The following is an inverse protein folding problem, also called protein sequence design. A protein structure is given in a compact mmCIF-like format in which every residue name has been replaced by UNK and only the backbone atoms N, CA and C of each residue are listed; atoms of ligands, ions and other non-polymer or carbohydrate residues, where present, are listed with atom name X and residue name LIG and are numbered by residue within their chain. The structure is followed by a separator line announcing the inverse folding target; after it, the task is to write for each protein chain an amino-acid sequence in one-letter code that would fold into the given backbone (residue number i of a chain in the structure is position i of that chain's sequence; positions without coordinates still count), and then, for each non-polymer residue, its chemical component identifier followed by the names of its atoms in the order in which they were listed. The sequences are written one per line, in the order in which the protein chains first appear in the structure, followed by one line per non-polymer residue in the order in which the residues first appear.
data_IF_988939918313
#
_entry.id   IF_988939918313
#
_cell.length_a   1.000
_cell.length_b   1.000
_cell.length_c   1.000
_cell.angle_alpha   90.00
_cell.angle_beta   90.00
_cell.angle_gamma   90.00
#
_symmetry.space_group_name_H-M   'P 1'
#
loop_
_entity.id
_entity.type
_entity.pdbx_description
1 polymer ?
#
# COMPACT_ATOMS: atom_id res chain seq x y z
N UNK A 1 -2.62 7.17 -11.51
CA UNK A 1 -2.14 8.14 -11.51
C UNK A 1 -1.32 8.07 -9.65
N UNK A 2 -0.64 7.74 -9.76
CA UNK A 2 0.17 7.22 -7.79
C UNK A 2 1.11 8.75 -7.70
N UNK A 3 0.61 8.89 -6.37
CA UNK A 3 1.32 10.45 -5.90
C UNK A 3 0.86 10.48 -4.58
N UNK A 4 2.53 10.74 -3.94
CA UNK A 4 2.98 10.87 -2.83
C UNK A 4 2.14 11.48 -1.93
N UNK A 5 1.71 10.96 -0.72
CA UNK A 5 0.24 11.40 0.71
C UNK A 5 1.42 11.71 1.24
N UNK A 6 1.05 12.97 1.84
CA UNK A 6 1.86 13.95 3.05
C UNK A 6 0.47 14.05 3.65
N UNK A 7 -0.93 13.78 4.12
CA UNK A 7 -1.81 13.79 4.54
C UNK A 7 -2.72 12.64 4.35
N UNK A 8 -3.21 11.76 5.55
CA UNK A 8 -4.48 11.09 5.27
C UNK A 8 -6.24 11.10 5.54
N UNK A 9 -6.09 12.48 6.13
CA UNK A 9 -7.42 13.40 5.79
C UNK A 9 -8.58 12.69 5.27
N UNK A 10 -8.16 13.36 3.66
CA UNK A 10 -8.77 13.27 2.58
C UNK A 10 -9.34 12.12 2.36
N UNK A 11 -8.54 10.32 2.89
CA UNK A 11 -8.68 9.42 2.44
C UNK A 11 -9.74 8.43 3.57
N UNK A 12 -9.76 9.07 4.91
CA UNK A 12 -10.33 7.89 6.03
C UNK A 12 -11.35 7.48 5.64
N UNK A 13 -12.45 8.10 4.46
CA UNK A 13 -13.16 7.03 4.39
C UNK A 13 -13.23 5.54 3.26
N UNK A 14 -11.90 6.08 2.65
CA UNK A 14 -11.93 5.00 1.84
C UNK A 14 -10.99 3.98 2.64
N UNK A 15 -10.33 4.28 3.96
CA UNK A 15 -9.12 3.61 4.03
C UNK A 15 -10.72 2.58 5.03
N UNK A 16 -11.35 3.04 5.61
CA UNK A 16 -12.12 2.63 6.56
C UNK A 16 -13.07 1.61 5.79
N UNK A 17 -13.50 2.31 4.72
CA UNK A 17 -14.28 0.84 3.43
C UNK A 17 -13.59 -0.06 3.01
N UNK A 18 -12.18 0.20 3.08
CA UNK A 18 -11.93 -1.01 2.84
C UNK A 18 -10.84 -1.97 3.72
N UNK A 19 -10.77 -1.50 5.33
CA UNK A 19 -10.45 -2.00 6.02
C UNK A 19 -11.87 -2.67 6.87
N UNK A 20 -12.97 -2.53 6.52
CA UNK A 20 -14.36 -2.99 6.72
C UNK A 20 -14.61 -4.08 5.84
N UNK A 21 -13.99 -4.22 4.58
CA UNK A 21 -14.35 -6.13 3.73
C UNK A 21 -13.65 -6.72 3.79
N UNK A 22 -13.50 -7.82 4.19
CA UNK A 22 -12.96 -8.84 4.63
C UNK A 22 -11.98 -9.70 3.77
N UNK A 23 -12.57 -9.31 2.60
CA UNK A 23 -11.85 -9.39 0.85
C UNK A 23 -10.86 -8.90 0.83
N UNK A 24 -10.61 -7.29 1.66
CA UNK A 24 -9.40 -6.36 1.01
C UNK A 24 -8.79 -6.29 2.25
N UNK A 25 -9.29 -6.69 3.58
CA UNK A 25 -8.66 -6.34 4.79
C UNK A 25 -6.98 -6.16 4.79
N UNK A 26 -6.41 -5.65 5.16
CA UNK A 26 -5.11 -5.79 5.58
C UNK A 26 -4.48 -6.14 7.17
N UNK A 27 -3.78 -7.77 6.84
CA UNK A 27 -3.19 -8.17 8.34
C UNK A 27 -2.92 -7.10 9.03
N UNK A 28 -2.03 -6.24 8.63
CA UNK A 28 -1.06 -5.31 9.16
C UNK A 28 -1.95 -4.15 9.46
N UNK A 29 -3.54 -4.04 9.53
CA UNK A 29 -4.43 -2.79 10.10
C UNK A 29 -5.46 -3.52 10.75
N UNK A 30 -5.14 -4.51 11.30
CA UNK A 30 -6.84 -5.03 12.12
C UNK A 30 -7.02 -4.27 13.22
N UNK A 31 -5.90 -3.59 13.97
CA UNK A 31 -6.04 -2.69 15.39
C UNK A 31 -5.78 -1.81 15.19
N UNK A 32 -6.19 -1.03 16.11
CA UNK A 32 -6.30 0.71 15.75
C UNK A 32 -4.62 1.04 16.15
N UNK A 33 -4.09 0.17 17.18
CA UNK A 33 -2.69 0.80 17.27
C UNK A 33 -1.74 0.06 15.98
N UNK A 34 -2.43 -0.81 14.99
CA UNK A 34 -1.50 -0.73 13.94
C UNK A 34 -1.95 -0.47 13.03
N UNK A 35 -3.19 0.14 13.05
CA UNK A 35 -3.39 1.51 11.66
C UNK A 35 -2.72 2.42 12.00
N UNK A 36 -2.80 2.83 13.13
CA UNK A 36 -2.04 4.49 13.38
C UNK A 36 -0.42 4.24 13.13
N UNK A 37 -0.14 2.80 13.45
CA UNK A 37 1.77 2.99 13.62
C UNK A 37 2.04 2.80 11.94
N UNK A 38 1.12 2.18 10.92
CA UNK A 38 1.65 1.17 9.89
C UNK A 38 1.08 2.35 8.81
N UNK A 39 0.08 3.46 9.12
CA UNK A 39 -0.47 4.12 7.67
C UNK A 39 -0.63 5.17 8.47
N UNK A 40 -1.66 5.63 9.43
CA UNK A 40 -1.96 6.94 9.61
C UNK A 40 -0.89 8.26 10.23
N UNK A 41 -0.29 7.52 11.56
CA UNK A 41 1.48 8.02 11.74
C UNK A 41 2.42 7.98 10.31
N UNK A 42 2.72 7.19 9.32
CA UNK A 42 3.49 6.88 8.48
C UNK A 42 3.91 8.38 8.18
N UNK A 43 3.16 9.04 7.30
CA UNK A 43 3.71 9.92 6.86
C UNK A 43 5.21 11.41 7.49
N UNK A 44 4.78 10.90 9.11
CA UNK A 44 6.03 11.58 10.12
C UNK A 44 6.95 10.47 10.05
N UNK A 45 7.22 9.69 9.62
CA UNK A 45 7.91 8.91 9.94
C UNK A 45 9.04 8.87 8.45
N UNK A 46 10.26 9.58 8.45
CA UNK A 46 11.85 9.68 7.50
C UNK A 46 11.67 8.44 6.48
N UNK A 47 11.57 7.11 7.03
CA UNK A 47 11.75 6.13 6.27
C UNK A 47 10.66 5.40 5.59
N UNK A 48 9.41 6.18 5.85
CA UNK A 48 8.61 5.80 5.29
C UNK A 48 8.02 6.59 4.51
N UNK A 49 7.25 5.92 3.18
CA UNK A 49 5.98 6.89 2.03
C UNK A 49 5.08 5.82 1.95
N UNK A 50 4.28 7.12 1.81
CA UNK A 50 2.75 6.89 1.66
C UNK A 50 2.04 7.27 0.42
N UNK A 51 1.86 6.44 -0.51
CA UNK A 51 1.50 6.82 -1.60
C UNK A 51 0.11 6.23 -2.21
N UNK A 52 -0.93 7.12 -3.22
CA UNK A 52 -2.21 7.30 -3.50
C UNK A 52 -2.21 6.35 -4.80
N UNK A 53 -2.99 5.79 -5.35
CA UNK A 53 -3.35 5.83 -7.04
C UNK A 53 -4.52 6.59 -7.14
N UNK A 54 -4.78 6.95 -7.92
CA UNK A 54 -5.99 7.77 -8.23
C UNK A 54 -6.73 7.21 -9.78
N UNK A 55 -7.91 6.95 -10.14
CA UNK A 55 -8.64 7.60 -11.10
C UNK A 55 -9.70 8.22 -11.06
N UNK A 56 -9.29 9.35 -12.19
CA UNK A 56 -10.53 10.66 -12.71
C UNK A 56 -10.61 10.96 -11.18
N UNK A 57 -9.41 11.48 -10.51
CA UNK A 57 -9.38 12.23 -9.01
C UNK A 57 -9.96 11.45 -7.84
N UNK A 58 -10.13 10.39 -8.60
CA UNK A 58 -11.52 9.53 -7.43
C UNK A 58 -10.04 8.32 -6.39
N UNK A 59 -9.31 8.52 -5.55
CA UNK A 59 -8.65 7.33 -4.46
C UNK A 59 -9.15 6.03 -4.81
N UNK A 60 -7.99 5.37 -5.35
CA UNK A 60 -8.47 3.94 -5.55
C UNK A 60 -7.46 2.97 -5.08
N UNK A 61 -6.28 3.16 -4.43
CA UNK A 61 -5.32 2.84 -3.22
C UNK A 61 -4.72 3.78 -2.51
N UNK A 62 -4.18 2.95 -0.81
CA UNK A 62 -3.61 3.78 -0.20
C UNK A 62 -2.95 3.17 0.42
N UNK A 63 -1.40 3.31 -0.08
CA UNK A 63 -0.30 2.22 0.58
C UNK A 63 0.96 2.78 1.10
N UNK A 64 1.74 1.97 2.11
CA UNK A 64 2.49 2.70 3.30
C UNK A 64 3.30 1.60 3.07
N UNK A 65 4.94 2.23 2.74
CA UNK A 65 6.13 1.74 2.38
C UNK A 65 7.34 1.56 3.30
N UNK A 66 7.79 0.84 4.25
CA UNK A 66 8.69 1.38 4.65
C UNK A 66 9.97 1.10 3.62
N UNK A 67 10.90 2.09 3.83
CA UNK A 67 12.11 1.87 2.94
C UNK A 67 13.64 2.44 3.92
N UNK A 68 14.06 1.12 4.67
CA UNK A 68 15.10 1.55 5.26
C UNK A 68 16.31 2.39 4.25
N UNK A 69 16.99 3.30 4.97
CA UNK A 69 17.85 4.01 3.89
C UNK A 69 19.18 3.32 4.09
N UNK A 70 19.74 2.76 3.37
CA UNK A 70 21.17 2.20 2.91
C UNK A 70 20.79 0.84 2.62
N UNK A 71 19.91 0.08 2.62
CA UNK A 71 19.38 -1.17 2.76
C UNK A 71 18.42 -1.28 1.41
N UNK A 72 19.07 -2.16 0.51
CA UNK A 72 18.19 -2.80 -0.77
C UNK A 72 16.76 -3.32 -0.28
N UNK A 73 15.91 -3.35 0.27
CA UNK A 73 15.01 -3.31 0.75
C UNK A 73 13.81 -2.66 1.07
N UNK A 74 12.45 -3.12 1.02
CA UNK A 74 11.55 -2.21 1.19
C UNK A 74 10.52 -3.27 1.89
N UNK A 75 9.18 -2.94 2.94
CA UNK A 75 8.39 -3.69 3.39
C UNK A 75 6.74 -2.60 2.97
N UNK A 76 5.74 -3.33 2.95
CA UNK A 76 4.86 -3.07 2.64
C UNK A 76 3.81 -2.77 4.16
N UNK A 77 3.45 -1.67 4.86
CA UNK A 77 3.44 -1.51 6.27
C UNK A 77 1.81 -1.67 5.59
N UNK A 78 1.54 -0.88 4.76
CA UNK A 78 -0.62 -1.13 4.50
C UNK A 78 -0.29 -1.20 2.87
N UNK A 79 -1.76 -1.89 2.67
CA UNK A 79 -2.19 -1.97 1.10
C UNK A 79 -3.28 -2.12 1.04
N UNK A 80 -3.93 -0.70 0.87
CA UNK A 80 -5.42 -0.86 0.71
C UNK A 80 -6.37 -0.54 -0.59
N UNK A 81 -6.61 -1.43 -1.24
CA UNK A 81 -7.57 -1.07 -2.70
C UNK A 81 -8.16 -2.18 -2.91
N UNK A 82 -9.02 -1.96 -3.63
CA UNK A 82 -10.30 -2.57 -4.23
C UNK A 82 -9.95 -2.58 -5.77
N UNK A 83 -9.14 -1.74 -6.11
CA UNK A 83 -9.05 -2.34 -7.80
C UNK A 83 -7.53 -2.97 -8.33
N UNK A 84 -7.55 -3.55 -9.14
CA UNK A 84 -6.54 -4.68 -10.01
C UNK A 84 -5.55 -3.44 -10.08
N UNK A 85 -6.17 -2.07 -11.10
CA UNK A 85 -5.34 -1.49 -11.73
C UNK A 85 -4.43 -0.62 -10.77
N UNK A 86 -5.02 -0.79 -9.32
CA UNK A 86 -3.91 0.36 -8.71
C UNK A 86 -2.90 -0.59 -8.03
N UNK A 87 -2.80 -1.58 -7.92
CA UNK A 87 -2.07 -3.00 -7.68
C UNK A 87 -0.82 -2.93 -8.77
N UNK A 88 -1.42 -3.00 -9.93
CA UNK A 88 -0.54 -3.28 -10.99
C UNK A 88 0.33 -1.67 -11.16
N UNK A 89 -0.29 -0.59 -10.88
CA UNK A 89 0.14 0.81 -10.68
C UNK A 89 1.56 0.50 -9.96
N UNK A 90 1.08 0.12 -8.28
CA UNK A 90 1.99 0.30 -7.64
C UNK A 90 3.16 -0.68 -7.61
N UNK A 91 2.74 -1.76 -8.30
CA UNK A 91 4.21 -2.65 -8.60
C UNK A 91 4.71 -2.11 -9.51
N UNK A 92 4.38 -1.70 -10.85
CA UNK A 92 5.15 -0.93 -11.65
C UNK A 92 6.07 0.47 -10.99
N UNK A 93 5.51 0.86 -10.23
CA UNK A 93 6.10 2.11 -9.57
C UNK A 93 7.29 1.36 -8.71
N UNK A 94 7.38 0.12 -7.92
CA UNK A 94 8.16 0.08 -7.19
C UNK A 94 9.08 -1.07 -7.62
N UNK A 95 9.23 -1.60 -8.91
CA UNK A 95 9.72 -1.87 -9.89
C UNK A 95 10.98 -0.69 -10.56
N UNK A 96 9.90 0.42 -10.68
CA UNK A 96 10.87 1.48 -11.47
C UNK A 96 11.78 2.18 -10.28
N UNK A 97 11.04 2.36 -9.49
CA UNK A 97 11.98 3.39 -8.21
C UNK A 97 12.77 2.62 -7.29
N UNK A 98 12.72 1.38 -7.26
CA UNK A 98 13.75 0.71 -6.62
C UNK A 98 14.05 -0.75 -6.95
N UNK A 99 14.57 -0.96 -8.31
CA UNK A 99 15.51 -1.36 -8.73
C UNK A 99 16.79 -2.24 -7.77
N UNK A 100 16.42 -3.61 -8.15
CA UNK A 100 17.30 -5.09 -7.45
C UNK A 100 16.62 -4.51 -5.55
N UNK A 101 15.83 -3.78 -5.16
CA UNK A 101 15.50 -4.14 -4.07
C UNK A 101 14.73 -5.17 -3.39
N UNK A 102 14.67 -6.24 -2.25
CA UNK A 102 13.97 -7.36 -2.05
C UNK A 102 12.85 -6.58 -1.36
N UNK A 103 11.74 -7.29 -1.62
CA UNK A 103 10.51 -6.31 -1.04
C UNK A 103 9.23 -7.67 -0.15
N UNK A 104 8.94 -6.85 0.88
CA UNK A 104 8.17 -8.09 1.18
C UNK A 104 6.97 -7.17 1.79
N UNK A 105 5.74 -8.71 1.46
CA UNK A 105 4.49 -8.27 1.57
C UNK A 105 3.84 -9.13 2.36
N UNK A 106 3.22 -8.51 2.98
CA UNK A 106 2.12 -9.41 4.04
C UNK A 106 0.54 -9.41 3.76
N UNK A 107 -0.14 -9.84 3.09
CA UNK A 107 -1.56 -9.65 2.38
C UNK A 107 -2.60 -10.62 3.04
N UNK A 108 -3.54 -10.81 2.75
CA UNK A 108 -4.80 -11.21 3.08
C UNK A 108 -4.53 -12.54 2.04
N UNK A 109 -4.81 -13.59 2.46
CA UNK A 109 -5.08 -14.95 1.12
C UNK A 109 -6.72 -14.35 0.05
N UNK A 110 -7.36 -13.43 1.25
CA UNK A 110 -8.55 -13.83 0.01
C UNK A 110 -8.54 -12.32 -0.62
N UNK A 111 -7.64 -11.51 -0.49
CA UNK A 111 -7.39 -10.76 -1.60
C UNK A 111 -6.66 -11.09 -2.95
N UNK A 112 -7.48 -11.34 -3.93
CA UNK A 112 -7.28 -11.95 -4.93
C UNK A 112 -6.81 -11.20 -6.17
N UNK A 113 -6.93 -9.61 -6.05
CA UNK A 113 -6.28 -8.72 -6.81
C UNK A 113 -4.68 -8.69 -6.76
N UNK A 114 -4.67 -8.38 -5.00
CA UNK A 114 -2.85 -9.05 -4.79
C UNK A 114 -2.60 -9.76 -5.29
N UNK A 115 -2.47 -10.86 -5.25
CA UNK A 115 -2.52 -12.29 -5.36
C UNK A 115 -1.76 -11.98 -6.51
N UNK A 116 -2.70 -11.87 -7.91
CA UNK A 116 -2.61 -11.88 -9.09
C UNK A 116 -1.77 -10.94 -9.59
N UNK A 117 -1.47 -10.16 -9.05
CA UNK A 117 -0.71 -8.90 -9.35
C UNK A 117 0.69 -9.59 -8.67
N UNK A 118 0.93 -9.94 -7.81
CA UNK A 118 2.18 -10.38 -7.13
C UNK A 118 2.63 -11.66 -8.06
N UNK A 119 1.61 -12.35 -8.42
CA UNK A 119 1.83 -13.44 -9.63
C UNK A 119 2.48 -13.17 -10.57
N UNK A 120 2.19 -12.41 -11.42
CA UNK A 120 2.56 -11.52 -12.39
C UNK A 120 4.13 -11.03 -12.80
N UNK A 121 3.99 -10.28 -11.33
CA UNK A 121 5.38 -9.60 -11.16
C UNK A 121 6.17 -10.69 -11.40
N UNK A 122 6.39 -11.95 -10.69
CA UNK A 122 7.55 -12.97 -10.39
C UNK A 122 7.37 -13.67 -12.00
N UNK A 123 6.22 -13.81 -13.22
CA UNK A 123 6.33 -14.26 -14.39
C UNK A 123 7.51 -13.57 -15.36
#
# INVERSE_FOLDING_TARGET
MLKDLHTLSPYLDFIHACSADPDYRDPMLLTEQQLHRNLLDAPENPNTRVLGTFENDTVTGVFALLVPEDEKYLELLAGLSRSAAAYDELLAHLKSAYPGYQADFVYNPRNRLLQAALEALDA
#
